data_IF_391155197466
#
_entry.id   IF_391155197466
#
_cell.length_a   1.000
_cell.length_b   1.000
_cell.length_c   1.000
_cell.angle_alpha   90.00
_cell.angle_beta   90.00
_cell.angle_gamma   90.00
#
_symmetry.space_group_name_H-M   'P 1'
#
loop_
_entity.id
_entity.type
_entity.pdbx_description
1 polymer ?
#
# COMPACT_ATOMS: atom_id res chain seq x y z
N UNK A 1 19.34 -20.82 15.47
CA UNK A 1 20.18 -20.14 15.94
C UNK A 1 20.02 -18.85 15.22
N UNK A 2 19.35 -18.28 15.54
CA UNK A 2 18.66 -16.26 15.31
C UNK A 2 20.12 -15.35 15.39
N UNK A 3 20.89 -14.96 14.23
CA UNK A 3 21.61 -14.15 14.68
C UNK A 3 21.43 -12.62 15.22
N UNK A 4 21.75 -12.09 16.23
CA UNK A 4 21.58 -11.10 16.76
C UNK A 4 22.46 -10.16 15.76
N UNK A 5 21.49 -8.84 15.57
CA UNK A 5 22.79 -7.60 15.01
C UNK A 5 23.72 -7.50 15.98
N UNK A 6 24.48 -6.81 14.92
CA UNK A 6 25.93 -6.75 15.14
C UNK A 6 25.77 -5.11 16.11
N UNK A 7 26.63 -4.72 16.23
CA UNK A 7 26.73 -3.42 16.97
C UNK A 7 26.90 -2.44 16.54
N UNK A 8 27.57 -2.72 15.04
CA UNK A 8 27.74 -1.75 14.40
C UNK A 8 26.29 -1.16 13.34
N UNK A 9 25.58 -2.40 13.03
CA UNK A 9 24.50 -2.30 12.83
C UNK A 9 23.05 -1.17 13.73
N UNK A 10 23.39 -1.45 15.05
CA UNK A 10 22.81 -0.51 16.28
C UNK A 10 23.48 1.03 15.95
N UNK A 11 24.60 0.98 15.60
CA UNK A 11 25.43 2.26 15.90
C UNK A 11 25.09 3.16 14.18
N UNK A 12 24.89 2.68 13.62
CA UNK A 12 24.19 3.11 11.89
C UNK A 12 22.55 3.36 12.29
N UNK A 13 22.54 2.83 12.85
CA UNK A 13 20.58 3.52 13.34
C UNK A 13 20.55 4.61 14.64
N UNK A 14 21.44 4.82 15.31
CA UNK A 14 21.65 5.86 16.21
C UNK A 14 22.15 7.16 15.24
N UNK A 15 23.05 7.41 14.46
CA UNK A 15 23.37 8.67 13.60
C UNK A 15 22.08 8.45 12.42
N UNK A 16 21.38 7.89 11.61
CA UNK A 16 20.29 8.39 11.19
C UNK A 16 19.60 9.18 12.05
N UNK A 17 19.15 8.40 13.21
CA UNK A 17 18.14 9.52 14.01
C UNK A 17 18.88 10.92 14.68
N UNK A 18 19.57 10.88 14.92
CA UNK A 18 20.11 12.39 15.30
C UNK A 18 20.38 13.16 13.90
N UNK A 19 20.63 12.20 12.89
CA UNK A 19 20.50 13.75 11.87
C UNK A 19 19.45 14.15 11.51
N UNK A 20 17.98 13.43 11.64
CA UNK A 20 16.68 14.18 11.88
C UNK A 20 16.30 15.04 12.95
N UNK A 21 16.90 14.65 13.60
CA UNK A 21 16.57 15.99 14.95
C UNK A 21 17.30 17.59 14.39
N UNK A 22 18.69 16.95 13.60
CA UNK A 22 19.24 18.84 13.29
C UNK A 22 18.23 19.22 12.38
N UNK A 23 17.42 18.21 11.41
CA UNK A 23 16.46 19.04 10.12
C UNK A 23 15.43 19.52 11.00
N UNK A 24 14.65 18.93 12.17
CA UNK A 24 13.53 20.03 12.30
C UNK A 24 13.71 21.00 13.44
N UNK A 25 15.06 21.24 13.74
CA UNK A 25 15.20 22.34 14.63
C UNK A 25 15.19 23.86 14.13
N UNK A 26 15.57 23.84 12.78
CA UNK A 26 15.50 24.88 11.57
C UNK A 26 14.58 26.10 10.80
N UNK A 27 13.04 24.52 11.37
CA UNK A 27 11.76 25.80 10.64
C UNK A 27 11.16 26.53 11.81
N UNK A 28 11.14 26.75 12.82
CA UNK A 28 10.73 27.58 13.41
C UNK A 28 11.39 29.30 13.82
N UNK A 29 11.17 30.23 12.99
CA UNK A 29 11.47 31.55 13.53
C UNK A 29 11.44 32.25 11.94
N UNK A 30 10.13 32.93 12.50
CA UNK A 30 9.67 33.77 11.35
C UNK A 30 8.02 34.68 11.85
N UNK A 31 8.14 35.78 12.57
CA UNK A 31 7.02 36.61 12.36
C UNK A 31 5.99 36.65 11.78
N UNK A 32 4.98 37.09 12.07
CA UNK A 32 3.05 37.76 11.79
C UNK A 32 2.37 38.44 12.69
N UNK A 33 2.74 39.60 12.33
CA UNK A 33 1.88 40.60 13.59
C UNK A 33 0.32 40.95 13.09
N UNK A 34 -0.44 40.84 13.56
CA UNK A 34 -1.82 40.80 14.11
C UNK A 34 -1.99 42.44 13.82
N UNK A 35 -3.41 42.30 12.94
CA UNK A 35 -4.24 43.10 12.59
C UNK A 35 -5.46 42.67 13.36
N UNK A 36 -6.33 43.81 14.26
CA UNK A 36 -8.13 43.56 14.12
C UNK A 36 -8.97 43.94 13.42
N UNK A 37 -9.65 43.52 13.35
CA UNK A 37 -11.64 43.71 13.26
C UNK A 37 -12.38 43.39 13.97
N UNK A 38 -13.32 43.98 14.40
CA UNK A 38 -14.54 44.16 15.50
C UNK A 38 -15.89 43.33 14.32
N UNK A 39 -16.79 42.84 14.81
CA UNK A 39 -17.73 42.41 14.37
C UNK A 39 -18.70 41.08 14.99
N UNK A 40 -19.09 41.10 16.13
CA UNK A 40 -20.37 40.11 16.58
C UNK A 40 -21.47 40.19 15.92
N UNK A 41 -21.90 38.92 15.69
CA UNK A 41 -23.43 38.71 15.35
C UNK A 41 -23.39 36.96 15.73
N UNK A 42 -24.27 36.41 16.02
CA UNK A 42 -25.04 35.20 16.87
C UNK A 42 -25.68 34.41 15.85
N UNK A 43 -25.17 33.22 15.73
CA UNK A 43 -26.67 32.51 15.06
C UNK A 43 -25.86 30.73 15.04
N UNK A 44 -26.99 30.16 15.54
CA UNK A 44 -26.94 28.67 16.32
C UNK A 44 -25.84 27.58 15.91
N UNK A 45 -25.34 26.30 16.39
CA UNK A 45 -24.23 25.42 16.12
C UNK A 45 -25.08 24.80 15.16
N UNK A 46 -24.95 24.66 13.84
CA UNK A 46 -25.37 23.99 12.73
C UNK A 46 -23.93 23.08 12.99
N UNK A 47 -24.68 20.81 13.23
CA UNK A 47 -23.91 20.41 13.14
C UNK A 47 -22.65 20.11 12.55
N UNK A 48 -21.59 19.97 12.11
CA UNK A 48 -20.32 20.22 10.93
C UNK A 48 -20.54 18.89 10.01
N UNK A 49 -21.84 18.78 9.16
CA UNK A 49 -21.23 17.85 7.94
C UNK A 49 -19.72 17.78 7.87
N UNK A 50 -19.46 16.28 8.15
CA UNK A 50 -18.15 16.06 7.18
C UNK A 50 -17.71 16.71 5.91
N UNK A 51 -16.74 17.40 5.80
CA UNK A 51 -16.23 18.28 4.65
C UNK A 51 -16.15 16.95 4.01
N UNK A 52 -16.03 16.50 2.85
CA UNK A 52 -15.74 16.13 1.87
C UNK A 52 -14.42 16.96 1.91
N UNK A 53 -13.03 16.60 2.14
CA UNK A 53 -11.96 17.50 1.59
C UNK A 53 -11.53 17.41 0.46
N UNK A 54 -12.05 17.97 -0.69
CA UNK A 54 -11.72 18.31 -2.15
C UNK A 54 -10.27 17.88 -2.15
N UNK A 55 -9.47 17.14 -2.46
CA UNK A 55 -8.26 16.97 -2.86
C UNK A 55 -8.04 18.24 -3.44
N UNK A 56 -6.73 18.94 -3.04
CA UNK A 56 -6.03 20.26 -3.45
C UNK A 56 -5.06 19.89 -4.65
N UNK A 57 -5.60 20.31 -5.72
CA UNK A 57 -5.11 19.82 -7.26
C UNK A 57 -3.87 20.80 -7.31
N UNK A 58 -2.91 21.04 -6.56
CA UNK A 58 -2.11 21.68 -6.43
C UNK A 58 -0.57 21.54 -6.58
N UNK A 59 0.15 20.19 -6.95
CA UNK A 59 0.94 19.55 -7.32
C UNK A 59 1.82 19.72 -8.52
N UNK A 60 0.77 19.85 -9.47
CA UNK A 60 1.10 19.74 -11.02
C UNK A 60 0.96 20.66 -11.75
N UNK A 61 0.73 22.08 -11.44
CA UNK A 61 -0.02 22.92 -11.66
C UNK A 61 1.03 24.57 -11.20
N UNK A 62 1.75 24.80 -11.87
CA UNK A 62 2.67 25.91 -11.99
C UNK A 62 1.60 26.30 -12.96
N UNK A 63 0.45 26.95 -13.18
CA UNK A 63 -0.55 26.97 -14.72
C UNK A 63 -2.22 27.41 -14.05
N UNK A 64 -1.42 28.80 -14.55
CA UNK A 64 -2.50 29.63 -14.34
C UNK A 64 -4.17 29.11 -14.91
N UNK A 65 -5.21 29.67 -14.30
CA UNK A 65 -6.19 29.28 -14.71
C UNK A 65 -6.54 29.82 -16.05
N UNK A 66 -5.62 29.57 -17.09
CA UNK A 66 -6.42 29.36 -18.48
C UNK A 66 -6.13 28.77 -19.51
N UNK A 67 -7.65 28.35 -19.62
CA UNK A 67 -7.93 26.74 -20.12
C UNK A 67 -7.35 26.27 -21.46
N UNK A 68 -7.83 25.17 -21.78
CA UNK A 68 -7.66 24.45 -22.96
C UNK A 68 -6.06 24.92 -24.32
N UNK A 69 -5.04 25.08 -24.03
CA UNK A 69 -4.05 25.15 -24.25
C UNK A 69 -3.64 24.69 -25.69
N UNK A 70 -4.61 23.13 -26.01
CA UNK A 70 -4.30 21.91 -27.05
C UNK A 70 -5.56 21.46 -27.48
N UNK A 71 -5.35 20.41 -28.56
CA UNK A 71 -6.48 19.81 -28.94
C UNK A 71 -6.15 18.22 -28.92
N UNK A 72 -6.77 17.50 -28.13
CA UNK A 72 -7.22 15.85 -28.16
C UNK A 72 -8.07 15.72 -29.42
N UNK A 73 -7.03 14.89 -30.18
CA UNK A 73 -7.64 14.36 -31.74
C UNK A 73 -7.98 12.94 -31.43
N UNK A 74 -9.83 12.52 -31.66
CA UNK A 74 -10.83 11.57 -31.06
C UNK A 74 -10.68 10.67 -32.82
N UNK A 75 -10.57 10.67 -33.80
CA UNK A 75 -10.70 10.24 -35.20
C UNK A 75 -10.95 11.33 -35.54
N UNK A 76 -12.11 11.83 -36.06
CA UNK A 76 -12.51 13.21 -36.88
C UNK A 76 -13.11 13.99 -35.97
N UNK A 77 -12.87 13.86 -34.40
CA UNK A 77 -13.09 15.13 -33.65
C UNK A 77 -12.18 15.37 -32.81
N UNK A 78 -12.34 16.37 -32.37
CA UNK A 78 -11.77 17.32 -31.09
C UNK A 78 -12.08 18.05 -30.08
N UNK A 79 -11.17 16.99 -29.07
CA UNK A 79 -11.16 17.93 -27.72
C UNK A 79 -10.35 18.27 -27.22
N UNK A 80 -10.98 19.80 -26.48
CA UNK A 80 -10.27 20.67 -26.05
C UNK A 80 -9.28 20.19 -24.85
N UNK A 81 -8.33 20.30 -24.38
CA UNK A 81 -7.61 19.88 -22.90
C UNK A 81 -6.64 21.30 -22.85
N UNK A 82 -6.67 21.28 -21.66
CA UNK A 82 -5.70 22.40 -21.13
C UNK A 82 -3.94 21.71 -21.54
N UNK A 83 -3.72 21.03 -21.46
CA UNK A 83 -2.30 20.24 -21.52
C UNK A 83 -2.08 18.76 -22.20
N UNK A 84 -1.13 18.27 -22.79
CA UNK A 84 -0.86 17.13 -23.10
C UNK A 84 0.14 16.75 -23.15
N UNK A 85 0.76 15.65 -22.37
CA UNK A 85 2.14 14.92 -22.24
C UNK A 85 2.22 13.85 -22.99
N UNK A 86 3.32 13.49 -23.34
CA UNK A 86 3.81 12.11 -23.96
C UNK A 86 3.70 10.76 -22.99
N UNK A 87 3.81 11.19 -22.04
CA UNK A 87 4.71 9.68 -20.48
C UNK A 87 3.57 9.86 -19.79
N UNK A 88 3.22 9.39 -18.87
CA UNK A 88 2.27 9.67 -17.55
C UNK A 88 3.60 9.99 -16.94
N UNK A 89 3.78 10.74 -15.47
CA UNK A 89 4.25 10.94 -14.53
C UNK A 89 5.09 9.34 -14.08
N UNK A 90 5.34 8.94 -13.31
CA UNK A 90 5.88 8.07 -12.28
C UNK A 90 5.26 8.01 -11.10
N UNK A 91 4.10 6.82 -10.97
CA UNK A 91 2.96 6.86 -9.93
C UNK A 91 2.80 5.21 -9.67
N UNK A 92 1.61 5.59 -8.70
CA UNK A 92 0.29 4.96 -9.16
C UNK A 92 -0.57 5.33 -9.61
N UNK A 93 -1.39 4.54 -10.67
CA UNK A 93 -2.60 4.59 -11.18
C UNK A 93 -3.86 3.64 -11.15
N UNK A 94 -4.87 3.89 -11.06
CA UNK A 94 -6.22 3.12 -11.71
C UNK A 94 -6.91 3.18 -12.94
N UNK A 95 -6.92 2.25 -13.83
CA UNK A 95 -7.72 2.43 -14.65
C UNK A 95 -9.21 2.45 -14.74
N UNK A 96 -9.96 3.43 -15.15
CA UNK A 96 -11.26 4.13 -15.23
C UNK A 96 -11.41 3.96 -16.50
N UNK A 97 -13.09 4.27 -16.36
CA UNK A 97 -13.75 4.34 -18.05
C UNK A 97 -15.05 5.61 -17.51
N UNK A 98 -14.69 6.63 -18.02
CA UNK A 98 -16.54 7.22 -17.82
C UNK A 98 -16.72 7.47 -19.22
N UNK A 99 -18.10 7.73 -19.66
CA UNK A 99 -18.47 8.33 -21.16
C UNK A 99 -17.95 9.25 -21.79
N UNK A 100 -17.28 10.34 -20.80
CA UNK A 100 -16.55 11.46 -21.61
C UNK A 100 -15.50 11.40 -22.37
N UNK A 101 -14.79 10.49 -21.42
CA UNK A 101 -13.20 10.66 -21.47
C UNK A 101 -12.33 8.92 -22.04
N UNK A 102 -13.52 7.39 -22.06
CA UNK A 102 -13.61 6.44 -22.06
C UNK A 102 -12.47 5.71 -21.60
N UNK A 103 -11.86 4.69 -21.71
CA UNK A 103 -10.85 4.45 -20.87
C UNK A 103 -9.51 4.94 -20.84
N UNK A 104 -9.65 5.65 -19.34
CA UNK A 104 -8.26 6.35 -19.12
C UNK A 104 -7.30 5.96 -17.52
N UNK A 105 -6.28 6.57 -17.61
CA UNK A 105 -5.79 6.15 -15.86
C UNK A 105 -6.13 7.21 -15.33
N UNK A 106 -6.47 7.20 -13.97
CA UNK A 106 -6.57 7.97 -13.17
C UNK A 106 -5.80 7.92 -12.02
N UNK A 107 -4.45 8.88 -11.82
CA UNK A 107 -3.26 8.73 -10.80
C UNK A 107 -4.03 9.00 -9.43
N UNK A 108 -3.34 7.88 -8.65
CA UNK A 108 -3.77 7.60 -6.99
C UNK A 108 -2.67 8.29 -6.19
N UNK A 109 -2.95 9.43 -5.20
CA UNK A 109 -2.58 9.54 -3.85
C UNK A 109 -1.62 7.76 -3.55
N UNK A 110 -0.70 8.46 -3.55
CA UNK A 110 0.21 7.19 -2.36
C UNK A 110 1.62 7.61 -1.38
N UNK A 111 1.11 7.60 -0.50
CA UNK A 111 2.60 7.32 0.56
C UNK A 111 2.90 6.63 1.14
N UNK A 112 4.26 6.67 0.54
CA UNK A 112 5.33 5.79 0.88
C UNK A 112 6.40 6.12 2.33
N UNK A 113 6.10 7.29 2.85
CA UNK A 113 6.83 8.18 3.95
C UNK A 113 6.84 7.21 5.07
N UNK A 114 6.04 5.93 5.24
CA UNK A 114 6.27 4.94 6.20
C UNK A 114 6.43 3.30 6.10
N UNK A 115 6.82 3.48 4.86
CA UNK A 115 7.22 1.65 4.52
C UNK A 115 8.30 1.20 5.49
N UNK A 116 7.80 0.30 6.27
CA UNK A 116 9.04 -0.40 6.73
C UNK A 116 9.17 -1.68 5.89
N UNK A 117 10.54 -1.81 5.58
CA UNK A 117 11.61 -2.56 5.23
C UNK A 117 12.05 -3.61 6.26
N UNK A 118 11.95 -4.82 6.28
CA UNK A 118 12.37 -5.96 6.68
C UNK A 118 13.24 -6.84 6.06
N UNK A 119 14.51 -6.32 6.62
CA UNK A 119 15.84 -7.78 6.38
C UNK A 119 15.13 -9.05 5.85
N UNK A 120 15.77 -9.71 4.92
CA UNK A 120 15.63 -11.19 4.90
C UNK A 120 14.53 -11.51 4.70
N UNK A 121 13.43 -10.87 4.53
CA UNK A 121 11.91 -10.59 4.23
C UNK A 121 11.44 -11.71 3.06
N UNK A 122 10.74 -11.99 2.87
CA UNK A 122 9.99 -12.72 1.25
C UNK A 122 9.39 -11.99 0.56
N UNK A 123 9.51 -10.71 0.84
CA UNK A 123 9.35 -9.24 0.40
C UNK A 123 10.53 -9.16 -0.12
N UNK A 124 11.93 -9.22 0.08
CA UNK A 124 13.02 -8.82 -0.33
C UNK A 124 13.17 -9.80 -1.26
N UNK A 125 12.86 -11.23 -1.88
CA UNK A 125 13.16 -11.80 -2.45
C UNK A 125 12.45 -11.85 -3.77
N UNK A 126 11.39 -11.46 -3.91
CA UNK A 126 10.32 -11.14 -4.55
C UNK A 126 10.99 -9.67 -5.09
N UNK A 127 11.48 -8.66 -4.95
CA UNK A 127 11.74 -7.89 -5.20
C UNK A 127 12.85 -7.65 -5.92
N UNK A 128 13.83 -8.53 -5.21
CA UNK A 128 15.32 -8.96 -6.21
C UNK A 128 15.19 -9.69 -7.27
N UNK A 129 14.01 -10.56 -7.26
CA UNK A 129 13.12 -11.55 -8.21
C UNK A 129 12.58 -10.32 -9.53
N UNK A 130 11.83 -9.02 -9.04
CA UNK A 130 11.72 -8.12 -10.21
C UNK A 130 12.85 -7.56 -11.20
N UNK A 131 13.59 -7.08 -9.56
CA UNK A 131 14.56 -6.97 -10.51
C UNK A 131 15.68 -7.44 -11.50
N UNK A 132 16.16 -8.72 -10.94
CA UNK A 132 16.25 -10.01 -11.89
C UNK A 132 15.47 -9.59 -13.25
N UNK A 133 14.32 -9.70 -13.04
CA UNK A 133 13.27 -9.67 -14.28
C UNK A 133 13.25 -8.82 -15.37
N UNK A 134 13.69 -7.77 -14.52
CA UNK A 134 13.48 -6.12 -15.85
C UNK A 134 15.28 -6.48 -16.26
N UNK A 135 16.23 -7.11 -16.10
CA UNK A 135 17.88 -7.08 -15.99
C UNK A 135 17.68 -8.09 -17.73
N UNK A 136 16.87 -9.46 -17.37
CA UNK A 136 16.43 -9.88 -18.47
C UNK A 136 15.94 -9.99 -20.01
N UNK A 137 15.47 -8.35 -20.54
CA UNK A 137 15.00 -8.03 -21.19
C UNK A 137 15.50 -8.29 -22.95
N UNK A 138 16.95 -8.54 -22.65
CA UNK A 138 17.51 -8.56 -23.95
C UNK A 138 17.81 -10.34 -24.24
N UNK A 139 17.39 -11.36 -23.21
CA UNK A 139 17.19 -12.66 -22.79
C UNK A 139 16.19 -12.78 -23.62
N UNK A 140 14.83 -12.31 -23.06
CA UNK A 140 13.52 -12.50 -23.42
C UNK A 140 13.33 -12.70 -24.81
N UNK A 141 13.83 -11.32 -25.29
CA UNK A 141 13.96 -10.76 -27.00
C UNK A 141 14.97 -12.03 -27.72
N UNK A 142 15.84 -12.37 -27.75
CA UNK A 142 16.40 -13.15 -28.22
C UNK A 142 15.80 -14.85 -28.18
N UNK A 143 15.44 -14.72 -27.06
CA UNK A 143 14.18 -16.06 -27.89
C UNK A 143 13.05 -16.24 -28.04
N UNK A 144 12.53 -14.88 -28.20
CA UNK A 144 10.94 -14.62 -28.38
C UNK A 144 10.11 -14.62 -27.47
N UNK A 145 10.08 -14.44 -26.69
CA UNK A 145 9.00 -14.94 -25.62
C UNK A 145 8.93 -13.36 -24.97
N UNK A 146 7.91 -13.08 -24.77
CA UNK A 146 6.97 -11.95 -23.85
C UNK A 146 8.25 -11.77 -22.37
N UNK A 147 8.29 -10.23 -22.64
CA UNK A 147 8.75 -10.21 -21.44
C UNK A 147 7.81 -10.02 -20.28
N UNK A 148 7.50 -11.03 -19.50
CA UNK A 148 6.05 -10.87 -18.47
C UNK A 148 6.42 -12.05 -17.33
N UNK A 149 5.68 -11.36 -16.09
CA UNK A 149 6.16 -12.03 -15.44
C UNK A 149 4.61 -11.88 -14.15
N UNK A 150 4.36 -13.56 -13.95
CA UNK A 150 3.59 -13.58 -13.01
C UNK A 150 3.81 -13.59 -11.72
N UNK A 151 3.57 -12.94 -10.56
CA UNK A 151 3.74 -13.43 -9.20
C UNK A 151 2.38 -13.42 -8.40
N UNK A 152 2.43 -14.41 -7.21
CA UNK A 152 1.10 -14.29 -6.47
C UNK A 152 1.37 -14.57 -5.01
N UNK A 153 1.31 -13.23 -4.38
CA UNK A 153 1.59 -13.56 -2.70
C UNK A 153 0.42 -13.75 -2.08
N UNK A 154 0.51 -14.79 -1.67
CA UNK A 154 -0.46 -15.18 -0.35
C UNK A 154 -0.46 -15.63 1.23
N UNK A 155 -1.53 -15.77 2.05
CA UNK A 155 -0.92 -15.91 3.54
C UNK A 155 -2.20 -15.01 4.68
N UNK A 156 -2.06 -15.19 5.35
CA UNK A 156 -2.76 -14.65 6.73
C UNK A 156 -3.01 -13.01 6.50
N UNK A 157 -4.71 -13.13 6.88
CA UNK A 157 -4.80 -11.16 6.57
C UNK A 157 -3.81 -10.41 7.71
N UNK A 158 -3.16 -9.29 7.10
CA UNK A 158 -2.33 -8.44 8.10
C UNK A 158 -1.07 -9.21 8.16
N UNK A 159 -0.52 -9.75 7.05
CA UNK A 159 0.92 -10.96 6.87
C UNK A 159 1.72 -9.79 6.23
N UNK A 160 1.12 -8.63 5.75
CA UNK A 160 2.47 -7.40 4.67
C UNK A 160 2.07 -7.09 3.58
N UNK A 161 1.09 -8.29 2.89
CA UNK A 161 1.20 -8.50 1.34
C UNK A 161 0.66 -6.92 1.06
N UNK A 162 -0.05 -6.67 1.08
CA UNK A 162 -0.41 -5.03 0.71
C UNK A 162 0.91 -4.09 1.17
N UNK A 163 1.87 -4.08 2.06
CA UNK A 163 3.20 -3.65 2.47
C UNK A 163 3.71 -3.85 1.25
N UNK A 164 4.43 -5.37 0.88
CA UNK A 164 4.95 -5.64 0.03
C UNK A 164 4.75 -4.85 -1.16
N UNK A 165 3.56 -5.16 -1.94
CA UNK A 165 3.28 -3.83 -3.04
C UNK A 165 3.17 -2.89 -3.22
N UNK A 166 3.72 -1.96 -1.71
CA UNK A 166 3.58 -0.88 -1.70
C UNK A 166 5.33 -0.57 -1.83
N UNK A 167 6.05 -1.83 -1.43
CA UNK A 167 7.93 -1.84 -1.70
C UNK A 167 7.88 -1.29 -2.90
N UNK A 168 7.03 -2.71 -3.83
CA UNK A 168 7.50 -2.85 -4.86
C UNK A 168 7.38 -1.79 -5.88
N UNK A 169 5.88 -1.16 -5.71
CA UNK A 169 5.38 0.38 -6.80
C UNK A 169 6.67 1.21 -6.30
N UNK A 170 7.19 1.50 -4.89
CA UNK A 170 8.29 2.61 -4.85
C UNK A 170 9.27 2.66 -5.49
N UNK A 171 9.63 1.28 -5.08
CA UNK A 171 11.26 0.99 -6.55
C UNK A 171 11.21 1.11 -7.40
N UNK A 172 9.68 0.72 -8.11
CA UNK A 172 9.04 0.87 -9.55
C UNK A 172 8.97 2.11 -10.03
N UNK A 173 8.54 2.97 -9.38
CA UNK A 173 8.20 4.47 -8.73
C UNK A 173 9.50 4.96 -9.27
N UNK A 174 10.67 4.87 -8.58
CA UNK A 174 11.73 5.14 -8.53
C UNK A 174 12.70 5.46 -9.36
N UNK A 175 12.29 4.13 -10.41
CA UNK A 175 13.20 4.38 -11.20
C UNK A 175 12.24 4.68 -12.82
N UNK A 176 11.25 5.14 -12.69
CA UNK A 176 10.57 5.59 -13.38
C UNK A 176 9.56 4.73 -14.19
N UNK A 177 8.94 4.41 -13.53
CA UNK A 177 7.67 3.03 -13.97
C UNK A 177 6.28 3.50 -13.54
N UNK A 178 5.32 2.65 -13.95
CA UNK A 178 4.00 2.76 -13.79
C UNK A 178 3.68 1.68 -12.86
N UNK A 179 2.95 2.11 -11.38
CA UNK A 179 2.04 0.95 -11.31
C UNK A 179 0.90 1.05 -11.60
N UNK A 180 0.41 0.05 -11.60
CA UNK A 180 -1.72 -0.35 -11.75
C UNK A 180 -2.46 -1.23 -10.96
N UNK A 181 -2.72 -0.35 -10.03
CA UNK A 181 -3.87 -0.85 -9.35
C UNK A 181 -5.26 -1.58 -10.38
N UNK A 182 -5.45 -2.54 -10.41
CA UNK A 182 -6.56 -3.65 -11.02
C UNK A 182 -8.14 -3.52 -10.11
N UNK A 183 -8.63 -3.06 -10.06
CA UNK A 183 -10.27 -3.15 -9.72
C UNK A 183 -11.11 -3.85 -10.53
N UNK A 184 -10.98 -3.64 -12.16
CA UNK A 184 -12.05 -3.87 -12.68
C UNK A 184 -11.13 -4.63 -14.51
N UNK A 185 -10.78 -6.17 -13.95
CA UNK A 185 -9.82 -6.62 -15.10
C UNK A 185 -10.21 -6.13 -16.87
N UNK A 186 -11.33 -6.08 -16.96
CA UNK A 186 -11.41 -5.81 -18.46
C UNK A 186 -10.94 -3.88 -18.51
N UNK A 187 -11.48 -3.24 -17.40
CA UNK A 187 -10.68 -2.04 -17.77
C UNK A 187 -9.18 -2.22 -17.86
N UNK A 188 -8.59 -2.35 -17.08
CA UNK A 188 -7.56 -2.59 -16.86
C UNK A 188 -6.67 -3.18 -18.21
N UNK A 189 -7.69 -4.30 -18.73
CA UNK A 189 -6.79 -5.02 -20.02
C UNK A 189 -6.58 -3.98 -20.98
N UNK A 190 -8.15 -3.36 -21.36
CA UNK A 190 -7.91 -2.07 -22.79
C UNK A 190 -6.91 -1.08 -22.32
N UNK A 191 -6.46 -0.28 -20.75
CA UNK A 191 -5.75 0.94 -20.28
C UNK A 191 -4.52 0.19 -20.49
N UNK A 192 -3.62 -1.03 -20.50
CA UNK A 192 -2.95 -1.48 -20.03
C UNK A 192 -1.73 -1.74 -21.82
N UNK A 193 -3.12 -1.97 -22.51
CA UNK A 193 -2.59 -2.37 -24.22
C UNK A 193 -2.44 -0.70 -24.96
N UNK A 194 -3.24 0.24 -24.31
CA UNK A 194 -3.22 1.27 -24.65
C UNK A 194 -1.97 2.43 -23.90
N UNK A 195 -1.37 1.86 -22.98
CA UNK A 195 -0.21 2.38 -22.25
C UNK A 195 0.85 1.73 -22.98
N UNK A 196 0.80 0.87 -23.00
CA UNK A 196 2.00 -0.23 -23.51
C UNK A 196 2.33 0.16 -25.14
N UNK A 197 1.17 0.82 -25.75
CA UNK A 197 1.53 1.53 -27.18
C UNK A 197 1.80 2.50 -27.06
N UNK A 198 1.51 3.66 -26.22
CA UNK A 198 2.34 4.96 -26.35
C UNK A 198 3.36 5.33 -25.51
N UNK A 199 3.88 4.19 -24.60
CA UNK A 199 4.76 4.48 -23.57
C UNK A 199 5.51 2.48 -23.84
N UNK A 200 6.26 2.51 -24.73
CA UNK A 200 6.45 0.65 -25.35
C UNK A 200 7.61 0.82 -24.37
N UNK A 201 8.48 1.32 -23.80
CA UNK A 201 9.64 1.01 -22.58
C UNK A 201 9.05 1.12 -21.51
N UNK A 202 8.03 1.59 -21.16
CA UNK A 202 7.77 1.90 -19.66
C UNK A 202 7.80 0.80 -18.57
N UNK A 203 8.13 0.49 -18.00
CA UNK A 203 8.14 -0.66 -16.82
C UNK A 203 7.06 -0.35 -15.91
N UNK A 204 6.09 -1.70 -16.02
CA UNK A 204 5.02 -1.42 -15.76
C UNK A 204 4.45 -2.87 -14.54
N UNK A 205 3.94 -2.58 -13.28
CA UNK A 205 3.68 -3.51 -12.55
C UNK A 205 2.18 -3.20 -12.24
N UNK A 206 1.52 -4.55 -12.85
CA UNK A 206 -0.44 -4.89 -12.61
C UNK A 206 -0.73 -5.21 -11.40
N UNK A 207 -0.82 -4.77 -10.20
CA UNK A 207 -1.38 -4.93 -9.06
C UNK A 207 -2.77 -5.25 -8.96
N UNK A 208 -2.84 -6.85 -8.49
CA UNK A 208 -4.43 -6.95 -8.66
C UNK A 208 -4.30 -8.09 -6.56
N UNK A 209 -5.07 -6.72 -6.25
CA UNK A 209 -5.14 -6.97 -4.89
C UNK A 209 -6.20 -8.04 -4.54
N UNK A 210 -6.32 -8.70 -4.22
CA UNK A 210 -7.38 -9.70 -3.24
C UNK A 210 -7.88 -10.47 -4.53
N UNK A 211 -7.06 -11.03 -5.47
CA UNK A 211 -7.72 -11.29 -6.91
C UNK A 211 -8.58 -12.29 -6.59
N UNK A 212 -8.99 -13.18 -5.35
CA UNK A 212 -10.29 -13.86 -5.34
C UNK A 212 -11.92 -12.83 -5.24
N UNK A 213 -11.34 -11.86 -4.14
CA UNK A 213 -12.75 -10.60 -4.61
C UNK A 213 -12.39 -10.86 -6.10
N UNK A 214 -11.88 -10.20 -6.98
CA UNK A 214 -12.12 -9.73 -8.44
C UNK A 214 -12.43 -10.60 -8.94
N UNK A 215 -12.41 -12.18 -8.56
CA UNK A 215 -12.40 -13.22 -9.68
C UNK A 215 -13.66 -13.30 -9.19
N UNK A 216 -14.73 -13.22 -7.53
CA UNK A 216 -16.04 -13.83 -7.88
C UNK A 216 -16.95 -12.60 -8.12
N UNK A 217 -16.06 -10.98 -8.61
CA UNK A 217 -17.06 -9.93 -9.08
C UNK A 217 -17.02 -10.16 -10.55
N UNK A 218 -15.79 -10.61 -10.99
CA UNK A 218 -15.78 -10.26 -12.51
C UNK A 218 -15.75 -11.38 -13.50
N UNK A 219 -16.07 -12.86 -12.25
CA UNK A 219 -15.31 -13.92 -13.01
C UNK A 219 -14.13 -14.05 -13.44
N UNK A 220 -13.69 -15.66 -13.35
CA UNK A 220 -11.84 -15.95 -13.14
C UNK A 220 -12.01 -15.58 -14.96
N UNK A 221 -12.80 -15.93 -16.02
CA UNK A 221 -12.14 -15.42 -17.27
C UNK A 221 -11.85 -14.48 -17.38
N UNK A 222 -12.18 -13.50 -16.71
CA UNK A 222 -11.84 -12.05 -17.39
C UNK A 222 -10.47 -11.87 -16.96
N UNK A 223 -10.49 -12.48 -15.36
CA UNK A 223 -8.83 -12.64 -14.79
C UNK A 223 -7.90 -13.05 -15.40
N UNK A 224 -8.26 -14.04 -16.29
CA UNK A 224 -7.63 -15.24 -16.62
C UNK A 224 -7.03 -14.52 -18.22
N UNK A 225 -8.26 -14.01 -18.63
CA UNK A 225 -7.76 -13.04 -19.74
C UNK A 225 -6.86 -11.65 -19.72
N UNK A 226 -6.86 -11.42 -18.52
CA UNK A 226 -5.95 -10.26 -18.43
C UNK A 226 -4.13 -10.97 -18.00
N UNK A 227 -4.08 -11.89 -17.50
CA UNK A 227 -2.93 -12.91 -17.14
C UNK A 227 -2.74 -13.81 -18.23
N UNK A 228 -3.37 -14.16 -19.34
CA UNK A 228 -3.03 -14.67 -20.43
C UNK A 228 -2.61 -14.28 -21.47
N UNK A 229 -2.47 -12.80 -20.98
CA UNK A 229 -1.41 -11.84 -22.15
C UNK A 229 -2.13 -12.05 -23.71
N UNK A 230 -3.35 -11.91 -23.90
CA UNK A 230 -4.07 -11.70 -25.07
C UNK A 230 -4.23 -10.47 -25.97
N UNK A 231 -3.67 -9.24 -24.99
CA UNK A 231 -2.89 -8.15 -25.65
C UNK A 231 -1.40 -8.06 -25.56
N UNK A 232 -0.64 -9.19 -25.11
CA UNK A 232 0.70 -9.27 -25.72
C UNK A 232 0.99 -7.86 -25.27
N UNK A 233 1.19 -7.79 -23.64
CA UNK A 233 1.31 -6.72 -23.13
C UNK A 233 2.93 -7.09 -22.42
N UNK A 234 4.39 -6.35 -23.07
CA UNK A 234 5.29 -6.57 -23.04
C UNK A 234 5.71 -5.93 -21.91
N UNK A 235 7.22 -6.13 -20.91
CA UNK A 235 7.79 -5.46 -19.81
C UNK A 235 6.66 -4.78 -18.61
N UNK A 236 6.46 -6.27 -18.26
CA UNK A 236 5.46 -5.89 -17.11
C UNK A 236 5.70 -6.85 -16.11
N UNK A 237 5.10 -6.55 -15.00
CA UNK A 237 5.23 -7.79 -14.03
C UNK A 237 3.23 -7.71 -13.47
N UNK A 238 2.62 -9.10 -13.67
CA UNK A 238 1.67 -9.16 -12.99
C UNK A 238 2.01 -9.28 -11.17
N UNK A 239 1.43 -8.73 -10.10
CA UNK A 239 1.39 -8.82 -9.00
C UNK A 239 -0.16 -9.55 -8.36
N UNK A 240 -0.40 -10.12 -7.87
CA UNK A 240 -1.31 -10.09 -7.31
C UNK A 240 -1.51 -10.91 -5.42
N UNK A 241 -2.78 -10.53 -4.82
CA UNK A 241 -2.41 -11.03 -4.12
C UNK A 241 -3.71 -11.40 -3.48
N UNK A 242 -3.61 -12.53 -2.38
CA UNK A 242 -4.52 -13.36 -1.81
C UNK A 242 -4.36 -13.71 -0.69
N UNK A 243 -5.87 -13.64 0.75
CA UNK A 243 -5.60 -14.13 1.94
C UNK A 243 -6.02 -15.50 1.39
N UNK A 244 -6.81 -16.53 0.52
CA UNK A 244 -7.55 -17.73 0.59
C UNK A 244 -7.01 -18.06 -0.88
N UNK A 245 -6.11 -18.88 -0.86
CA UNK A 245 -5.53 -19.38 -2.13
C UNK A 245 -6.22 -20.43 -2.12
N UNK A 246 -6.84 -21.05 -1.42
CA UNK A 246 -8.17 -22.15 -1.90
C UNK A 246 -8.96 -21.78 -2.87
N UNK A 247 -9.36 -20.61 -3.07
CA UNK A 247 -10.50 -20.07 -3.83
C UNK A 247 -10.41 -19.66 -4.91
N UNK A 248 -8.60 -20.19 -5.67
CA UNK A 248 -8.44 -19.91 -6.28
C UNK A 248 -7.97 -21.00 -7.34
N UNK A 249 -8.55 -21.28 -8.67
CA UNK A 249 -8.46 -22.56 -9.18
C UNK A 249 -6.97 -22.96 -9.62
N UNK A 250 -6.81 -24.30 -9.18
CA UNK A 250 -5.53 -24.74 -9.61
C UNK A 250 -4.64 -24.50 -10.99
N UNK A 251 -5.50 -24.11 -12.28
CA UNK A 251 -5.28 -23.98 -13.23
C UNK A 251 -4.99 -21.74 -13.44
N UNK A 252 -4.93 -21.63 -12.63
CA UNK A 252 -4.64 -20.33 -11.98
C UNK A 252 -3.20 -19.89 -11.82
N UNK A 253 -3.39 -20.66 -10.23
CA UNK A 253 -1.88 -21.03 -9.97
C UNK A 253 -0.78 -21.43 -10.11
N UNK A 254 -1.11 -23.11 -10.79
CA UNK A 254 -0.15 -24.21 -11.10
C UNK A 254 -0.05 -23.68 -12.60
N UNK A 255 -0.37 -22.96 -13.15
CA UNK A 255 -0.11 -22.88 -15.06
C UNK A 255 0.87 -21.78 -14.97
N UNK A 256 2.03 -22.41 -15.29
CA UNK A 256 3.24 -21.43 -15.70
C UNK A 256 2.63 -20.47 -16.61
N UNK A 257 3.12 -18.86 -16.73
CA UNK A 257 3.10 -18.24 -17.40
C UNK A 257 1.87 -17.01 -17.19
N UNK A 258 1.25 -17.54 -15.68
CA UNK A 258 -0.21 -17.03 -15.12
C UNK A 258 0.49 -16.76 -13.69
N UNK A 259 1.04 -17.12 -13.12
CA UNK A 259 1.68 -17.04 -12.04
C UNK A 259 3.01 -17.78 -12.03
N UNK A 260 4.19 -17.20 -12.07
CA UNK A 260 5.45 -17.80 -12.36
C UNK A 260 6.21 -17.97 -10.75
N UNK A 261 5.58 -17.26 -10.05
CA UNK A 261 6.39 -17.14 -8.21
C UNK A 261 5.01 -17.49 -7.57
N UNK A 262 5.05 -18.37 -7.01
CA UNK A 262 3.95 -18.14 -5.41
C UNK A 262 4.18 -18.10 -4.74
N UNK A 263 4.39 -17.00 -3.50
CA UNK A 263 5.28 -16.64 -2.67
C UNK A 263 4.18 -16.95 -1.58
N UNK A 264 4.59 -17.82 -0.53
CA UNK A 264 3.97 -16.96 1.17
C UNK A 264 4.40 -16.22 1.65
N UNK A 265 3.57 -15.29 2.08
CA UNK A 265 4.17 -14.33 3.24
C UNK A 265 3.22 -14.42 4.82
N UNK A 266 4.30 -14.68 5.25
CA UNK A 266 4.03 -15.30 6.36
C UNK A 266 3.95 -14.10 7.62
N UNK A 267 3.55 -14.49 9.15
CA UNK A 267 3.32 -13.21 10.11
C UNK A 267 4.81 -13.16 10.49
N UNK A 268 5.31 -11.22 10.85
CA UNK A 268 6.49 -11.08 10.76
C UNK A 268 7.21 -12.02 11.79
N UNK A 269 8.89 -12.55 11.39
CA UNK A 269 9.74 -13.31 12.34
C UNK A 269 9.62 -11.94 13.50
N UNK A 270 10.44 -12.50 14.90
CA UNK A 270 10.84 -11.88 15.90
C UNK A 270 11.88 -10.71 15.61
N UNK A 271 12.65 -10.81 14.40
CA UNK A 271 13.71 -9.76 14.17
C UNK A 271 12.38 -8.90 13.42
N UNK A 272 11.78 -9.25 12.87
CA UNK A 272 11.30 -8.21 12.00
C UNK A 272 9.99 -7.23 12.85
N UNK A 273 9.55 -7.79 14.15
CA UNK A 273 8.74 -7.98 15.31
C UNK A 273 9.58 -6.48 16.14
N UNK A 274 10.55 -6.90 15.96
CA UNK A 274 11.50 -6.21 17.21
C UNK A 274 12.24 -4.94 16.35
N UNK A 275 12.14 -4.63 15.04
CA UNK A 275 12.71 -3.62 14.51
C UNK A 275 11.50 -2.66 14.70
N UNK A 276 10.51 -3.32 13.55
CA UNK A 276 8.48 -2.48 13.75
C UNK A 276 8.47 -1.81 15.00
N UNK A 277 8.20 -2.44 16.33
CA UNK A 277 8.17 -1.73 17.49
C UNK A 277 9.49 -0.92 17.80
N UNK A 278 10.36 -0.93 17.92
CA UNK A 278 11.73 -0.16 18.13
C UNK A 278 11.26 1.25 17.17
N UNK A 279 11.11 0.75 16.29
CA UNK A 279 11.19 2.44 15.23
C UNK A 279 9.65 3.02 15.12
N UNK A 280 8.75 2.55 16.13
CA UNK A 280 7.33 3.00 16.43
C UNK A 280 7.81 3.62 17.38
N UNK A 281 8.32 3.06 18.91
CA UNK A 281 8.89 3.48 19.82
C UNK A 281 9.74 3.44 20.15
N UNK A 282 10.46 4.37 20.20
CA UNK A 282 11.89 4.76 20.06
C UNK A 282 12.35 4.53 21.36
N UNK A 283 11.62 4.59 22.48
CA UNK A 283 11.86 4.70 23.89
C UNK A 283 12.22 3.18 24.22
N UNK A 284 12.09 2.27 23.57
CA UNK A 284 12.07 0.83 23.97
C UNK A 284 13.28 0.64 23.34
N UNK A 285 14.37 1.53 22.75
CA UNK A 285 15.32 1.10 22.10
C UNK A 285 16.51 2.20 23.12
N UNK A 286 16.02 2.63 23.93
CA UNK A 286 17.07 3.63 24.64
C UNK A 286 17.39 2.14 26.00
N UNK A 287 18.78 2.52 26.49
CA UNK A 287 19.27 1.47 27.74
C UNK A 287 18.47 1.63 28.69
N UNK A 288 17.81 2.62 29.34
CA UNK A 288 17.22 2.56 30.60
C UNK A 288 15.83 1.82 30.75
N UNK A 289 15.34 1.01 29.41
CA UNK A 289 14.22 0.19 28.74
C UNK A 289 15.33 -0.77 28.38
N UNK A 290 16.51 -1.47 28.84
CA UNK A 290 16.55 -2.67 28.60
C UNK A 290 15.73 -3.98 28.93
N UNK A 291 15.78 -4.86 27.97
CA UNK A 291 14.94 -6.23 27.80
C UNK A 291 13.20 -5.99 27.37
N UNK A 292 13.11 -4.53 27.79
CA UNK A 292 11.54 -4.48 27.80
C UNK A 292 11.01 -4.57 26.05
N UNK A 293 12.02 -4.66 25.13
CA UNK A 293 11.62 -4.76 23.77
C UNK A 293 11.10 -6.37 23.26
N UNK A 294 12.31 -6.78 24.18
CA UNK A 294 12.71 -8.07 23.85
C UNK A 294 11.15 -8.96 24.71
N UNK A 295 10.41 -8.10 25.92
CA UNK A 295 9.38 -8.73 26.48
C UNK A 295 8.08 -8.25 25.43
N UNK A 296 8.35 -7.52 24.82
CA UNK A 296 6.99 -6.90 24.00
C UNK A 296 7.91 -8.34 22.71
N UNK A 297 8.32 -8.47 21.81
CA UNK A 297 9.00 -9.39 21.01
C UNK A 297 8.42 -10.70 21.20
N UNK A 298 8.91 -11.15 22.20
CA UNK A 298 8.40 -12.67 22.82
C UNK A 298 7.10 -12.78 23.20
N UNK A 299 5.80 -11.99 23.90
CA UNK A 299 4.89 -11.68 23.97
C UNK A 299 4.05 -11.61 22.17
N UNK A 300 4.30 -11.21 21.23
CA UNK A 300 3.79 -11.25 20.40
C UNK A 300 4.11 -12.19 18.97
N UNK A 301 4.22 -13.44 19.77
CA UNK A 301 4.50 -14.25 18.83
C UNK A 301 3.23 -14.60 18.05
N UNK A 302 3.15 -14.83 16.68
CA UNK A 302 1.66 -14.45 15.80
C UNK A 302 1.23 -13.61 15.67
N UNK A 303 2.03 -12.64 16.13
CA UNK A 303 1.33 -10.84 15.82
C UNK A 303 1.55 -10.60 13.99
N UNK A 304 0.64 -10.29 13.68
CA UNK A 304 0.69 -8.84 12.38
C UNK A 304 1.19 -8.10 12.89
N UNK A 305 1.45 -6.96 11.96
CA UNK A 305 1.63 -6.00 11.49
C UNK A 305 0.93 -5.16 12.06
N UNK A 306 -0.96 -5.21 11.92
CA UNK A 306 -2.16 -4.47 12.64
C UNK A 306 -2.14 -4.73 14.12
N UNK A 307 -1.98 -5.83 14.27
CA UNK A 307 -1.97 -6.21 15.50
C UNK A 307 -0.53 -6.07 16.09
N UNK A 308 0.28 -5.91 16.35
CA UNK A 308 1.25 -4.83 16.76
C UNK A 308 1.04 -3.37 16.86
N UNK A 309 0.49 -2.97 15.93
CA UNK A 309 -0.37 -0.83 15.96
C UNK A 309 -0.56 -1.45 16.77
N UNK A 310 -1.71 -1.62 16.78
CA UNK A 310 -2.41 -1.90 17.75
C UNK A 310 -2.21 -2.27 19.22
N UNK A 311 -1.30 -2.88 19.54
CA UNK A 311 -0.75 -3.69 20.89
C UNK A 311 -0.07 -1.73 21.36
N UNK A 312 0.68 -1.12 19.90
CA UNK A 312 1.18 0.26 20.72
C UNK A 312 0.52 1.00 20.98
N UNK A 313 -0.43 1.25 20.41
CA UNK A 313 -2.05 2.18 20.79
C UNK A 313 -1.93 1.85 22.16
N UNK A 314 -2.33 0.73 22.32
CA UNK A 314 -3.11 0.11 24.11
C UNK A 314 -1.85 0.27 24.95
N UNK A 315 -0.77 0.04 24.79
CA UNK A 315 -0.05 0.58 25.47
C UNK A 315 0.64 2.21 25.77
N UNK A 316 0.89 2.22 24.55
CA UNK A 316 1.77 4.01 24.54
C UNK A 316 0.70 5.21 24.52
N UNK A 317 -0.37 4.95 23.89
CA UNK A 317 -1.57 6.09 23.91
C UNK A 317 -2.70 5.85 24.75
N UNK A 318 -3.45 4.98 25.51
CA UNK A 318 -4.12 3.75 26.30
C UNK A 318 -3.89 4.23 27.30
N UNK A 319 -2.29 3.82 27.69
CA UNK A 319 -1.67 3.66 28.96
C UNK A 319 -1.90 1.97 29.44
N UNK A 320 -2.30 1.22 28.63
CA UNK A 320 -3.10 -0.52 29.21
C UNK A 320 -1.66 -0.93 29.39
N UNK A 321 -1.91 -1.89 30.62
CA UNK A 321 -0.31 -2.59 30.95
C UNK A 321 -0.18 -3.90 29.54
N UNK A 322 1.20 -3.84 29.43
CA UNK A 322 1.69 -4.75 27.94
C UNK A 322 1.11 -6.10 28.40
N UNK A 323 0.74 -6.74 29.56
CA UNK A 323 0.57 -8.34 29.68
C UNK A 323 -1.03 -7.98 29.37
N UNK A 324 -1.63 -7.03 29.65
CA UNK A 324 -3.52 -7.02 29.74
C UNK A 324 -3.66 -6.86 28.12
N UNK A 325 -2.86 -6.18 27.43
CA UNK A 325 -3.21 -5.82 25.56
C UNK A 325 -2.92 -7.07 25.21
N UNK A 326 -1.58 -7.27 25.37
CA UNK A 326 -1.22 -9.01 25.02
C UNK A 326 -2.16 -10.10 24.84
N UNK A 327 -2.53 -10.04 26.05
CA UNK A 327 -3.83 -11.37 26.36
C UNK A 327 -5.24 -11.11 25.84
N UNK A 328 -5.59 -9.38 25.46
CA UNK A 328 -6.89 -9.13 24.93
C UNK A 328 -6.41 -9.30 23.17
N UNK A 329 -5.20 -9.42 22.55
CA UNK A 329 -4.99 -9.32 21.36
C UNK A 329 -5.09 -10.51 20.80
N UNK A 330 -4.48 -11.66 22.05
CA UNK A 330 -4.33 -12.99 21.56
C UNK A 330 -6.04 -13.80 21.47
N UNK A 331 -6.94 -13.40 22.64
CA UNK A 331 -7.91 -13.13 22.55
C UNK A 331 -8.90 -13.28 21.21
N UNK A 332 -8.74 -12.10 20.75
CA UNK A 332 -9.21 -11.69 19.48
C UNK A 332 -8.90 -12.24 18.10
N UNK A 333 -7.53 -13.09 18.60
CA UNK A 333 -7.36 -13.59 17.51
C UNK A 333 -7.95 -15.09 17.33
N UNK A 334 -7.93 -15.73 18.54
CA UNK A 334 -8.30 -17.01 19.07
C UNK A 334 -10.11 -17.42 18.88
N UNK A 335 -10.65 -16.08 19.33
CA UNK A 335 -12.12 -15.48 19.30
C UNK A 335 -12.62 -15.19 18.39
N UNK A 336 -13.77 -15.84 17.34
CA UNK A 336 -14.04 -15.72 15.98
C UNK A 336 -15.66 -15.39 16.37
N UNK A 337 -16.17 -14.17 16.83
CA UNK A 337 -17.82 -14.26 17.36
C UNK A 337 -18.76 -15.18 16.43
N UNK A 338 -19.43 -15.83 16.78
CA UNK A 338 -20.58 -16.14 15.42
C UNK A 338 -21.84 -15.60 16.10
N UNK A 339 -22.61 -15.03 15.09
CA UNK A 339 -24.05 -15.10 15.60
C UNK A 339 -24.91 -15.88 16.42
N UNK A 340 -24.55 -17.04 16.81
CA UNK A 340 -25.06 -17.97 17.56
C UNK A 340 -24.54 -17.94 19.15
N UNK A 341 -23.04 -17.37 19.35
CA UNK A 341 -22.77 -17.01 20.70
C UNK A 341 -23.72 -16.50 21.50
N UNK A 342 -23.86 -17.02 22.72
CA UNK A 342 -24.93 -16.31 23.16
C UNK A 342 -24.96 -15.21 24.11
N UNK A 343 -26.55 -14.64 23.52
CA UNK A 343 -26.56 -13.32 24.08
C UNK A 343 -27.06 -13.48 25.53
N UNK A 344 -26.44 -14.14 26.68
CA UNK A 344 -26.48 -14.14 27.85
C UNK A 344 -26.88 -12.50 28.31
N UNK A 345 -28.00 -12.18 28.22
CA UNK A 345 -27.91 -10.94 28.85
C UNK A 345 -27.35 -9.90 28.81
N UNK A 346 -26.84 -9.28 27.63
CA UNK A 346 -25.97 -8.00 27.43
C UNK A 346 -27.19 -7.00 27.05
N UNK A 347 -27.54 -6.50 28.49
CA UNK A 347 -28.69 -5.74 28.30
C UNK A 347 -28.34 -4.22 27.95
N UNK A 348 -28.41 -3.65 27.40
CA UNK A 348 -27.97 -2.53 26.72
C UNK A 348 -29.11 -1.29 27.53
N UNK A 349 -28.57 -0.76 28.39
CA UNK A 349 -29.73 0.25 29.03
C UNK A 349 -28.96 1.62 29.36
N UNK A 350 -29.95 2.82 28.86
CA UNK A 350 -29.51 4.44 29.20
C UNK A 350 -29.73 4.53 30.48
N UNK A 351 -29.02 4.95 31.36
CA UNK A 351 -28.88 5.79 32.61
C UNK A 351 -28.93 6.98 32.35
N UNK A 352 -29.89 7.42 32.84
CA UNK A 352 -30.72 9.14 33.11
C UNK A 352 -29.53 9.39 33.89
N UNK A 353 -28.65 10.41 33.68
CA UNK A 353 -27.50 11.66 34.02
C UNK A 353 -28.83 12.01 35.27
N UNK A 354 -28.16 12.15 36.79
CA UNK A 354 -28.72 12.83 37.83
C UNK A 354 -28.47 13.87 37.67
N UNK A 355 -29.91 14.86 37.54
CA UNK A 355 -29.38 16.05 37.29
C UNK A 355 -29.03 16.90 38.44
#
# INVERSE_FOLDING_TARGET
MARIATDEELEELKELTERRKLTEKSSDDSDCEAVPTDGVEKNNPVVPSTRFIEPTYTEYAEGTADGDKTWAVYGSSFVPCDHSVKQLPPGQYEPVHSDSYGFHMFKRHSNFDTLLRFEDSASDEIIANIEEFWAKEDDFRKFGFLWKRGILLWGPPGGGKTSTLQLIDQKLIGRGGISVFITNPYHAAKALARLRRIEPNRPIVANLEDVDAIQKEYGESKVLALLDGELQIDNIVFIATTNYPENLDDRIINRPSRFDVVKKIGMPSPGARAMYLGTKVERLLLEEHDGELDEWVNGTDGFSIAHLKELILQVEVFNNPLGYSIKRLQHMMDYHPKSTDNDEKISYGFVKTKD
#
